data_IF_458136943086
#
_entry.id   IF_458136943086
#
_cell.length_a   1.000
_cell.length_b   1.000
_cell.length_c   1.000
_cell.angle_alpha   90.00
_cell.angle_beta   90.00
_cell.angle_gamma   90.00
#
_symmetry.space_group_name_H-M   'P 1'
#
loop_
_entity.id
_entity.type
_entity.pdbx_description
1 polymer ?
#
# COMPACT_ATOMS: atom_id res chain seq x y z
N UNK A 1 -29.65 9.77 12.53
CA UNK A 1 -28.54 8.79 12.77
C UNK A 1 -27.49 8.99 11.99
N UNK A 2 -26.33 9.44 13.29
CA UNK A 2 -24.81 10.20 13.31
C UNK A 2 -24.11 8.92 12.37
N UNK A 3 -23.50 9.40 11.16
CA UNK A 3 -22.76 8.65 10.72
C UNK A 3 -21.69 9.35 11.40
N UNK A 4 -20.89 8.27 12.27
CA UNK A 4 -19.62 8.35 12.87
C UNK A 4 -18.63 7.69 12.42
N UNK A 5 -18.13 8.02 10.79
CA UNK A 5 -17.17 7.71 10.65
C UNK A 5 -16.27 8.62 11.28
N UNK A 6 -15.36 8.32 11.57
CA UNK A 6 -13.72 9.02 12.56
C UNK A 6 -13.27 9.47 11.28
N UNK A 7 -13.66 10.73 10.28
CA UNK A 7 -12.38 11.35 9.49
C UNK A 7 -11.57 11.26 10.22
N UNK A 8 -10.18 10.33 10.25
CA UNK A 8 -8.93 10.37 10.73
C UNK A 8 -8.67 11.73 9.68
N UNK A 9 -7.80 12.58 10.08
CA UNK A 9 -6.92 12.98 9.09
C UNK A 9 -5.94 12.11 8.34
N UNK A 10 -5.93 11.48 7.54
CA UNK A 10 -4.79 10.94 7.09
C UNK A 10 -2.96 11.31 6.94
N UNK A 11 -2.87 12.64 6.86
CA UNK A 11 -1.58 13.79 6.92
C UNK A 11 -2.35 14.46 8.42
N UNK A 12 -0.60 15.15 8.86
CA UNK A 12 -0.57 15.67 10.03
C UNK A 12 -0.71 17.00 9.55
N UNK A 13 -0.43 17.95 10.88
CA UNK A 13 0.32 19.31 10.18
C UNK A 13 1.39 19.67 9.66
N UNK A 14 2.52 18.13 9.27
CA UNK A 14 3.35 18.51 8.87
C UNK A 14 4.02 17.86 7.59
N UNK A 15 2.71 17.19 7.20
CA UNK A 15 2.46 16.91 5.63
C UNK A 15 2.85 15.22 6.28
N UNK A 16 3.56 14.55 7.11
CA UNK A 16 3.30 12.95 7.53
C UNK A 16 2.27 12.20 7.44
N UNK A 17 2.28 11.13 7.50
CA UNK A 17 0.86 10.63 7.63
C UNK A 17 0.74 10.46 9.03
N UNK A 18 -0.25 10.79 9.75
CA UNK A 18 -0.82 10.62 11.31
C UNK A 18 -0.11 9.58 11.96
N UNK A 19 -0.24 9.94 13.08
CA UNK A 19 0.24 8.35 13.75
C UNK A 19 -0.80 8.02 14.33
N UNK A 20 -2.28 8.80 14.90
CA UNK A 20 -3.96 7.67 15.09
C UNK A 20 -3.79 7.10 13.55
N UNK A 21 -4.09 7.93 12.64
CA UNK A 21 -4.03 6.81 11.15
C UNK A 21 -3.40 5.50 11.23
N UNK A 22 -2.06 5.66 11.01
CA UNK A 22 -1.10 4.91 11.22
C UNK A 22 -1.54 3.97 12.09
N UNK A 23 -1.53 3.70 13.25
CA UNK A 23 -2.21 3.13 14.48
C UNK A 23 -3.26 2.32 14.42
N UNK A 24 -3.98 2.99 13.44
CA UNK A 24 -5.23 2.52 13.02
C UNK A 24 -4.97 1.37 11.90
N UNK A 25 -4.33 1.83 11.15
CA UNK A 25 -4.04 0.87 10.23
C UNK A 25 -3.96 -0.92 10.41
N UNK A 26 -2.24 -0.21 11.24
CA UNK A 26 -1.61 -1.47 11.68
C UNK A 26 -2.32 -2.41 12.41
N UNK A 27 -3.30 -1.74 13.77
CA UNK A 27 -4.48 -2.52 14.66
C UNK A 27 -5.43 -3.03 13.59
N UNK A 28 -5.76 -2.73 12.51
CA UNK A 28 -6.77 -3.24 11.41
C UNK A 28 -6.18 -4.64 10.59
N UNK A 29 -4.33 -4.62 10.26
CA UNK A 29 -3.97 -5.49 9.87
C UNK A 29 -3.38 -6.61 11.08
N UNK A 30 -2.81 -6.29 12.15
CA UNK A 30 -3.18 -7.25 13.43
C UNK A 30 -4.44 -8.16 13.46
N UNK A 31 -5.39 -7.27 13.77
CA UNK A 31 -6.97 -7.88 13.62
C UNK A 31 -7.44 -8.71 12.31
N UNK A 32 -6.80 -8.67 11.16
CA UNK A 32 -7.23 -9.48 10.35
C UNK A 32 -8.55 -8.44 9.77
N UNK A 33 -8.62 -7.14 10.30
CA UNK A 33 -10.15 -6.51 9.67
C UNK A 33 -9.95 -5.65 8.78
N UNK A 34 -10.11 -6.60 7.64
CA UNK A 34 -10.39 -6.43 6.22
C UNK A 34 -11.05 -5.01 5.80
N UNK A 35 -12.27 -5.46 6.46
CA UNK A 35 -13.08 -4.06 5.98
C UNK A 35 -13.10 -3.34 6.84
N UNK A 36 -12.59 -2.69 7.82
CA UNK A 36 -11.59 -1.91 8.08
C UNK A 36 -10.56 -1.37 6.86
N UNK A 37 -9.44 -2.01 6.85
CA UNK A 37 -8.51 -1.96 5.77
C UNK A 37 -9.28 -1.54 4.37
N UNK A 38 -10.11 -2.05 3.97
CA UNK A 38 -10.91 -1.94 2.70
C UNK A 38 -11.38 -0.26 2.34
N UNK A 39 -12.03 0.34 4.05
CA UNK A 39 -12.67 1.43 3.86
C UNK A 39 -11.59 2.34 4.39
N UNK A 40 -10.49 2.51 4.82
CA UNK A 40 -9.72 3.24 5.27
C UNK A 40 -8.40 3.80 4.02
N UNK A 41 -8.39 2.27 3.35
CA UNK A 41 -7.39 2.47 2.02
C UNK A 41 -8.22 3.28 0.84
N UNK A 42 -9.57 3.27 0.47
CA UNK A 42 -10.50 3.51 -0.23
C UNK A 42 -10.45 4.91 -0.56
N UNK A 43 -9.79 5.80 0.04
CA UNK A 43 -9.69 7.47 0.26
C UNK A 43 -7.92 7.63 -0.15
N UNK A 44 -7.66 6.94 0.05
CA UNK A 44 -5.66 7.33 -0.18
C UNK A 44 -5.24 7.36 -1.38
N UNK A 45 -4.47 8.11 -1.81
CA UNK A 45 -3.58 8.76 -2.84
C UNK A 45 -2.70 6.98 -2.75
N UNK A 46 -1.81 6.86 -4.11
CA UNK A 46 -1.25 6.30 -4.53
C UNK A 46 0.24 6.39 -3.36
N UNK A 47 0.53 7.55 -3.34
CA UNK A 47 1.67 8.29 -2.94
C UNK A 47 1.72 7.66 -0.92
N UNK A 48 0.28 8.48 -0.47
CA UNK A 48 -0.39 8.12 0.57
C UNK A 48 -0.24 6.14 0.89
N UNK A 49 -0.26 5.48 0.13
CA UNK A 49 -0.42 4.25 0.34
C UNK A 49 0.90 4.17 -0.12
N UNK A 50 1.82 4.29 -0.77
CA UNK A 50 3.51 3.79 -0.78
C UNK A 50 4.01 4.60 0.67
N UNK A 51 3.45 5.70 1.19
CA UNK A 51 3.98 5.76 2.62
C UNK A 51 3.72 5.31 3.90
N UNK A 52 2.59 4.84 3.69
CA UNK A 52 1.73 3.65 4.60
C UNK A 52 2.41 2.35 4.30
N UNK A 53 2.91 1.82 3.01
CA UNK A 53 3.66 0.03 3.50
C UNK A 53 4.70 0.56 4.22
N UNK A 54 5.41 1.65 3.82
CA UNK A 54 7.00 2.17 3.82
C UNK A 54 6.91 1.96 5.71
N UNK A 55 6.14 2.55 5.72
CA UNK A 55 6.01 2.83 7.84
C UNK A 55 5.54 1.24 8.51
N UNK A 56 5.60 0.52 7.58
CA UNK A 56 5.15 -0.97 8.00
C UNK A 56 5.76 -2.15 8.48
N UNK A 57 6.15 -3.25 9.11
CA UNK A 57 7.11 -4.42 9.07
C UNK A 57 6.98 -5.00 7.84
N UNK A 58 8.06 -5.70 7.44
CA UNK A 58 7.77 -6.27 5.78
C UNK A 58 6.70 -7.61 6.08
N UNK A 59 6.48 -8.26 7.23
CA UNK A 59 5.54 -8.95 7.53
C UNK A 59 4.03 -8.37 7.41
N UNK A 60 4.18 -7.01 7.61
CA UNK A 60 2.45 -6.33 7.56
C UNK A 60 2.19 -5.80 6.43
N UNK A 61 3.25 -5.60 5.60
CA UNK A 61 3.04 -4.98 3.98
C UNK A 61 2.26 -6.59 3.42
N UNK A 62 2.94 -7.33 3.33
CA UNK A 62 2.13 -8.23 3.17
C UNK A 62 0.78 -8.38 3.34
N UNK A 63 0.45 -8.57 4.55
CA UNK A 63 -0.63 -8.89 5.27
C UNK A 63 -1.54 -7.89 4.96
N UNK A 64 -1.41 -6.16 4.54
CA UNK A 64 -1.78 -4.70 4.11
C UNK A 64 -2.64 -5.39 2.88
N UNK A 65 -1.49 -5.83 1.67
CA UNK A 65 -1.68 -5.75 0.07
C UNK A 65 -2.80 -7.29 0.17
N UNK A 66 -2.49 -8.24 0.39
CA UNK A 66 -3.40 -9.61 0.70
C UNK A 66 -4.64 -8.86 1.07
N UNK A 67 -4.59 -8.41 2.26
CA UNK A 67 -6.22 -7.64 2.65
C UNK A 67 -7.01 -6.80 1.29
N UNK A 68 -6.28 -5.64 1.15
CA UNK A 68 -6.99 -5.20 0.23
C UNK A 68 -7.10 -5.60 -1.42
N UNK A 69 -6.25 -6.60 -1.69
CA UNK A 69 -6.39 -7.90 -2.87
C UNK A 69 -6.66 -6.95 -4.01
N UNK A 70 -8.02 -6.95 -4.62
CA UNK A 70 -7.95 -6.24 -5.99
C UNK A 70 -8.02 -4.80 -5.92
N UNK A 71 -8.51 -4.40 -4.33
CA UNK A 71 -8.43 -2.79 -4.62
C UNK A 71 -7.37 -1.96 -4.13
N UNK A 72 -6.40 -3.16 -3.74
CA UNK A 72 -4.80 -2.86 -3.97
C UNK A 72 -4.52 -1.64 -4.94
N UNK A 73 -4.05 -0.29 -4.73
CA UNK A 73 -3.95 0.38 -6.07
C UNK A 73 -2.31 0.40 -6.41
N UNK A 74 -2.10 0.03 -7.51
CA UNK A 74 -0.85 -0.27 -8.09
C UNK A 74 -0.12 0.62 -8.28
N UNK A 75 -0.55 2.31 -8.50
CA UNK A 75 0.12 3.40 -8.94
C UNK A 75 0.90 3.22 -7.21
N UNK A 76 0.56 2.57 -6.29
CA UNK A 76 1.82 3.20 -5.21
C UNK A 76 2.61 2.29 -5.48
N UNK A 77 3.29 1.11 -6.03
CA UNK A 77 4.13 0.62 -6.71
C UNK A 77 5.37 1.24 -6.86
N UNK A 78 5.14 2.32 -7.59
CA UNK A 78 5.93 3.26 -8.57
C UNK A 78 6.58 4.48 -7.44
N UNK A 79 5.64 4.60 -6.47
CA UNK A 79 5.99 5.69 -5.60
C UNK A 79 6.78 5.31 -4.34
N UNK A 80 7.11 3.61 -4.17
CA UNK A 80 7.85 3.26 -3.16
C UNK A 80 8.98 3.33 -3.65
N UNK A 81 9.89 3.63 -2.39
CA UNK A 81 11.30 3.04 -2.43
C UNK A 81 11.89 1.82 -2.99
N UNK A 82 12.73 1.53 -3.44
CA UNK A 82 13.52 0.43 -3.88
C UNK A 82 13.73 -0.80 -3.42
N UNK A 83 14.15 -0.55 -2.15
CA UNK A 83 14.31 -1.85 -1.15
C UNK A 83 13.00 -2.30 -0.36
N UNK A 84 12.18 -1.42 -0.49
CA UNK A 84 10.64 -1.84 -0.07
C UNK A 84 10.36 -2.37 -1.09
N UNK A 85 9.89 -1.80 -2.37
CA UNK A 85 9.66 -2.51 -3.69
C UNK A 85 10.04 -3.95 -3.89
N UNK A 86 11.22 -4.06 -3.89
CA UNK A 86 11.99 -5.03 -4.03
C UNK A 86 11.42 -6.54 -3.01
N UNK A 87 11.69 -5.98 -1.91
CA UNK A 87 11.04 -7.20 -0.72
C UNK A 87 9.85 -7.41 -1.32
N UNK A 88 8.74 -6.72 -1.64
CA UNK A 88 7.55 -6.88 -2.04
C UNK A 88 7.48 -7.99 -2.75
N UNK A 89 8.35 -7.41 -4.34
CA UNK A 89 8.24 -8.30 -5.57
C UNK A 89 8.55 -9.85 -4.96
N UNK A 90 9.51 -10.02 -4.37
CA UNK A 90 10.37 -11.77 -3.71
C UNK A 90 8.43 -11.85 -2.83
N UNK A 91 8.44 -10.96 -2.39
CA UNK A 91 7.22 -11.29 -1.08
C UNK A 91 5.79 -11.79 -1.58
N UNK A 92 5.37 -11.06 -2.66
CA UNK A 92 4.07 -11.38 -3.21
C UNK A 92 3.60 -12.27 -3.97
N UNK A 93 2.88 -13.38 -4.17
CA UNK A 93 2.92 -14.06 -5.40
C UNK A 93 2.65 -13.17 -6.81
N UNK A 94 3.30 -13.80 -7.78
CA UNK A 94 3.52 -13.20 -9.09
C UNK A 94 2.25 -12.62 -9.66
N UNK A 95 1.33 -13.90 -9.68
CA UNK A 95 -0.29 -12.84 -10.21
C UNK A 95 -0.85 -12.05 -9.59
N UNK A 96 -0.15 -11.73 -8.47
CA UNK A 96 -0.72 -10.25 -7.94
C UNK A 96 0.19 -9.02 -8.27
N UNK A 97 1.69 -9.64 -8.75
CA UNK A 97 2.67 -8.57 -9.64
C UNK A 97 2.45 -8.29 -10.61
N UNK A 98 1.64 -9.53 -11.73
CA UNK A 98 1.45 -9.49 -12.82
C UNK A 98 0.22 -8.45 -13.11
N UNK A 99 -1.07 -8.68 -12.31
CA UNK A 99 -1.90 -8.20 -12.10
C UNK A 99 -1.61 -6.51 -11.75
N UNK A 100 -1.02 -6.12 -11.02
CA UNK A 100 -0.66 -4.78 -10.64
C UNK A 100 0.17 -3.99 -12.14
N UNK A 101 1.29 -4.85 -12.35
CA UNK A 101 2.17 -3.90 -13.41
C UNK A 101 0.92 -4.12 -14.99
N UNK A 102 0.12 -4.92 -15.18
CA UNK A 102 -0.84 -4.42 -16.14
C UNK A 102 -2.18 -3.71 -16.32
N UNK A 103 -2.11 -2.51 -14.48
CA UNK A 103 -3.12 -1.67 -14.63
C UNK A 103 -2.26 0.03 -14.14
N UNK A 104 -0.87 -0.36 -13.80
CA UNK A 104 -0.25 1.26 -14.40
C UNK A 104 -0.05 1.13 -15.87
N UNK A 105 0.02 2.36 -15.53
CA UNK A 105 0.33 3.06 -17.14
C UNK A 105 1.42 2.62 -17.66
N UNK A 106 1.84 3.00 -19.10
CA UNK A 106 2.90 2.47 -19.95
C UNK A 106 4.10 2.80 -19.16
N UNK A 107 4.66 3.88 -18.99
CA UNK A 107 5.46 4.72 -18.24
C UNK A 107 5.98 4.39 -17.04
N UNK A 108 4.92 3.84 -16.36
CA UNK A 108 5.13 3.63 -14.90
C UNK A 108 5.38 1.75 -14.48
N UNK A 109 5.18 0.98 -15.53
CA UNK A 109 5.26 -0.55 -15.74
C UNK A 109 6.34 -0.47 -16.48
N UNK A 110 6.79 0.17 -17.46
CA UNK A 110 8.38 0.11 -18.15
C UNK A 110 9.18 0.04 -16.60
N UNK A 111 9.39 1.45 -15.72
CA UNK A 111 9.89 1.91 -14.98
C UNK A 111 10.34 0.81 -13.77
N UNK A 112 9.15 -0.27 -13.91
CA UNK A 112 8.76 -1.11 -12.50
C UNK A 112 9.68 -2.76 -12.98
N UNK A 113 9.30 -2.74 -14.75
CA UNK A 113 10.16 -3.85 -15.48
C UNK A 113 11.49 -3.98 -15.48
N UNK A 114 12.12 -2.43 -15.73
CA UNK A 114 13.66 -2.16 -15.73
C UNK A 114 14.00 -2.09 -14.42
N UNK A 115 13.87 -2.32 -13.31
CA UNK A 115 13.91 -2.55 -12.18
C UNK A 115 14.81 -3.73 -11.62
N UNK A 116 13.19 -4.67 -11.69
CA UNK A 116 13.14 -6.13 -11.84
C UNK A 116 14.24 -6.59 -12.93
N UNK A 117 14.78 -6.37 -13.62
CA UNK A 117 15.83 -7.08 -14.57
C UNK A 117 16.96 -6.71 -14.29
N UNK A 118 17.36 -5.73 -13.24
CA UNK A 118 18.53 -5.84 -12.46
C UNK A 118 19.08 -6.42 -11.35
N UNK A 119 18.60 -7.72 -11.22
CA UNK A 119 19.01 -8.85 -10.44
C UNK A 119 19.85 -9.33 -11.57
N UNK A 120 20.98 -9.28 -11.47
CA UNK A 120 22.29 -10.44 -12.28
C UNK A 120 22.29 -11.47 -11.65
#
# INVERSE_FOLDING_TARGET
MADTGTEREIRDEWGSLSPEFLAAMQGAVHSGDKEALLREAKDLHAADLADLIEAFEPDERVGLISALGRSFDVEALAELDEGVRDQLMEALPADVIASAIKKLDTDDAAYLIEDLDKED
#
